data_IF_395260142147
#
_entry.id   IF_395260142147
#
_cell.length_a   1.000
_cell.length_b   1.000
_cell.length_c   1.000
_cell.angle_alpha   90.00
_cell.angle_beta   90.00
_cell.angle_gamma   90.00
#
_symmetry.space_group_name_H-M   'P 1'
#
loop_
_entity.id
_entity.type
_entity.pdbx_description
1 polymer ?
#
# COMPACT_ATOMS: atom_id res chain seq x y z
N UNK A 1 5.83 21.87 -43.19
CA UNK A 1 4.52 21.17 -42.70
C UNK A 1 4.78 19.55 -41.78
N UNK A 2 4.87 19.87 -40.54
CA UNK A 2 5.54 18.46 -39.96
C UNK A 2 4.88 17.24 -40.12
N UNK A 3 5.14 15.73 -40.67
CA UNK A 3 4.74 14.47 -40.52
C UNK A 3 4.66 14.31 -38.97
N UNK A 4 3.24 13.38 -38.98
CA UNK A 4 2.63 12.93 -37.40
C UNK A 4 3.79 11.52 -37.59
N UNK A 5 4.67 11.51 -36.87
CA UNK A 5 5.54 10.96 -36.05
C UNK A 5 4.33 9.87 -35.51
N UNK A 6 3.38 9.16 -35.94
CA UNK A 6 3.25 7.65 -35.25
C UNK A 6 3.91 6.96 -34.46
N UNK A 7 4.18 7.54 -33.36
CA UNK A 7 4.98 6.57 -32.30
C UNK A 7 4.23 4.90 -32.27
N UNK A 8 4.79 4.31 -33.21
CA UNK A 8 5.27 2.85 -33.20
C UNK A 8 5.19 2.51 -32.01
N UNK A 9 3.98 2.27 -31.03
CA UNK A 9 4.09 1.37 -29.61
C UNK A 9 4.68 0.34 -30.35
N UNK A 10 5.88 -0.58 -30.47
CA UNK A 10 6.03 -2.11 -30.44
C UNK A 10 5.40 -2.48 -29.25
N UNK A 11 4.84 -3.78 -29.21
CA UNK A 11 3.68 -4.34 -27.98
C UNK A 11 4.65 -5.01 -27.04
N UNK A 12 6.17 -5.48 -27.61
CA UNK A 12 7.13 -6.20 -26.88
C UNK A 12 7.82 -4.65 -25.62
N UNK A 13 7.47 -3.86 -25.66
CA UNK A 13 8.06 -2.75 -25.16
C UNK A 13 7.45 -2.28 -24.14
N UNK A 14 5.94 -2.10 -24.54
CA UNK A 14 4.86 -1.89 -23.57
C UNK A 14 5.30 -3.24 -22.59
N UNK A 15 5.33 -4.43 -22.72
CA UNK A 15 5.25 -5.66 -22.22
C UNK A 15 6.49 -5.52 -21.33
N UNK A 16 7.62 -5.49 -21.55
CA UNK A 16 8.98 -5.15 -20.66
C UNK A 16 8.96 -3.93 -19.77
N UNK A 17 8.24 -2.67 -20.43
CA UNK A 17 7.80 -1.71 -19.21
C UNK A 17 6.88 -1.91 -18.17
N UNK A 18 5.82 -2.62 -18.29
CA UNK A 18 4.89 -3.39 -17.44
C UNK A 18 5.61 -3.88 -16.47
N UNK A 19 6.86 -5.47 -17.39
CA UNK A 19 7.41 -6.49 -16.46
C UNK A 19 8.22 -5.93 -15.34
N UNK A 20 9.21 -4.58 -15.54
CA UNK A 20 9.60 -3.70 -14.68
C UNK A 20 9.33 -3.11 -13.78
N UNK A 21 7.70 -1.89 -13.74
CA UNK A 21 7.22 -1.40 -13.36
C UNK A 21 6.92 -3.01 -12.21
N UNK A 22 6.19 -3.53 -12.64
CA UNK A 22 5.70 -5.05 -11.59
C UNK A 22 6.63 -5.47 -10.79
N UNK A 23 7.96 -5.46 -11.61
CA UNK A 23 9.19 -5.79 -10.24
C UNK A 23 9.27 -4.84 -9.28
N UNK A 24 9.65 -3.50 -9.90
CA UNK A 24 9.97 -1.98 -8.90
C UNK A 24 8.65 -2.35 -7.67
N UNK A 25 7.25 -2.49 -8.14
CA UNK A 25 6.08 -2.98 -6.89
C UNK A 25 6.58 -3.94 -6.50
N UNK A 26 6.74 -4.96 -6.75
CA UNK A 26 6.96 -6.46 -6.05
C UNK A 26 8.17 -6.14 -4.97
N UNK A 27 9.41 -5.45 -5.33
CA UNK A 27 10.63 -5.35 -4.59
C UNK A 27 10.05 -4.47 -3.31
N UNK A 28 9.87 -3.02 -3.76
CA UNK A 28 8.79 -1.93 -2.54
C UNK A 28 7.80 -3.29 -1.94
N UNK A 29 7.42 -3.83 -2.14
CA UNK A 29 6.32 -4.68 -1.61
C UNK A 29 7.26 -5.64 -0.45
N UNK A 30 8.40 -5.60 -1.18
CA UNK A 30 9.01 -6.88 -0.26
C UNK A 30 9.88 -6.47 0.13
N UNK A 31 10.22 -4.91 0.65
CA UNK A 31 11.09 -4.71 1.41
C UNK A 31 10.30 -4.27 2.93
N UNK A 32 9.36 -3.94 2.89
CA UNK A 32 8.75 -3.40 4.42
C UNK A 32 7.65 -4.64 4.31
N UNK A 33 6.97 -5.18 5.83
CA UNK A 33 5.99 -6.08 5.73
C UNK A 33 4.80 -5.26 5.27
N UNK A 34 3.56 -5.78 5.05
CA UNK A 34 2.36 -5.24 5.03
C UNK A 34 2.02 -4.73 6.11
N UNK A 35 1.99 -5.11 7.05
CA UNK A 35 1.63 -4.46 8.58
C UNK A 35 2.61 -3.06 8.97
N UNK A 36 3.63 -3.09 8.50
CA UNK A 36 4.57 -2.04 8.41
C UNK A 36 4.18 -0.80 7.33
N UNK A 37 3.72 -0.87 6.49
CA UNK A 37 3.15 0.01 5.26
C UNK A 37 2.08 0.27 5.87
N UNK A 38 1.16 -0.61 6.48
CA UNK A 38 -0.21 0.03 7.16
C UNK A 38 0.17 0.73 8.80
N UNK A 39 1.03 0.00 9.03
CA UNK A 39 1.45 1.37 10.29
C UNK A 39 2.25 2.68 9.94
N UNK A 40 2.57 2.73 9.01
CA UNK A 40 3.49 3.88 8.33
C UNK A 40 2.20 4.97 7.76
N UNK A 41 1.37 4.54 7.29
CA UNK A 41 -0.47 4.71 6.57
C UNK A 41 -0.79 5.72 7.92
N UNK A 42 -0.99 4.40 8.75
CA UNK A 42 -1.69 5.21 10.00
C UNK A 42 -1.24 6.47 10.57
N UNK A 43 0.16 6.22 10.67
CA UNK A 43 0.73 7.25 11.68
C UNK A 43 1.28 8.47 10.69
N UNK A 44 0.95 8.51 9.32
CA UNK A 44 1.11 9.58 8.64
C UNK A 44 -0.73 10.12 8.66
N UNK A 45 -1.45 9.31 8.29
CA UNK A 45 -2.56 9.97 8.56
C UNK A 45 -2.98 10.87 9.78
N UNK A 46 -2.70 9.83 11.00
CA UNK A 46 -2.94 10.52 12.45
C UNK A 46 -2.53 12.07 12.33
N UNK A 47 -1.29 12.20 11.55
CA UNK A 47 0.32 13.12 11.60
C UNK A 47 -1.02 14.37 11.31
N UNK A 48 -1.34 14.15 9.80
CA UNK A 48 -2.02 14.82 9.19
C UNK A 48 -3.87 15.67 9.84
N UNK A 49 -4.14 14.33 10.51
CA UNK A 49 -5.52 14.43 10.97
C UNK A 49 -5.03 15.83 12.28
N UNK A 50 -3.94 15.23 12.91
CA UNK A 50 -3.76 16.08 14.36
C UNK A 50 -3.04 17.84 13.65
N UNK A 51 -3.20 17.94 12.23
CA UNK A 51 -2.66 19.32 11.96
C UNK A 51 -3.77 20.26 12.69
N UNK A 52 -3.22 21.43 12.73
CA UNK A 52 -3.82 22.82 13.71
C UNK A 52 -4.91 23.35 12.45
N UNK A 53 -4.92 23.07 11.18
CA UNK A 53 -5.17 23.76 9.89
C UNK A 53 -6.27 22.94 8.72
N UNK A 54 -6.80 22.06 9.90
CA UNK A 54 -8.07 21.05 9.09
C UNK A 54 -9.16 21.32 9.83
N UNK A 55 -9.29 22.22 8.69
CA UNK A 55 -10.89 22.84 8.98
C UNK A 55 -12.32 22.42 8.52
N UNK A 56 -11.81 21.14 8.03
CA UNK A 56 -13.10 20.64 7.21
C UNK A 56 -13.43 18.70 7.88
N UNK A 57 -12.37 18.42 9.35
CA UNK A 57 -13.08 17.59 9.87
C UNK A 57 -12.95 17.36 11.08
N UNK A 58 -14.33 17.42 11.79
CA UNK A 58 -14.75 17.33 13.22
C UNK A 58 -13.80 16.88 13.65
N UNK A 59 -14.02 16.99 15.01
CA UNK A 59 -13.38 15.70 16.34
C UNK A 59 -13.84 13.78 15.63
N UNK A 60 -14.79 14.34 15.99
CA UNK A 60 -15.36 12.43 15.92
C UNK A 60 -15.18 12.46 14.76
N UNK A 61 -15.25 13.08 13.56
CA UNK A 61 -14.75 12.39 12.42
C UNK A 61 -13.45 11.40 12.20
N UNK A 62 -12.44 12.39 12.97
CA UNK A 62 -11.06 12.37 13.18
C UNK A 62 -10.97 11.23 13.95
N UNK A 63 -11.53 11.02 15.12
CA UNK A 63 -11.28 9.78 15.82
C UNK A 63 -11.79 8.69 15.64
N UNK A 64 -12.98 8.45 14.94
CA UNK A 64 -13.78 7.44 13.52
C UNK A 64 -12.27 7.02 12.45
N UNK A 65 -12.08 8.36 11.85
CA UNK A 65 -10.36 7.63 10.81
C UNK A 65 -9.49 7.11 11.61
N UNK A 66 -9.01 7.51 12.57
CA UNK A 66 -8.53 6.97 13.58
C UNK A 66 -8.91 5.14 13.93
N UNK A 67 -9.76 4.81 14.39
CA UNK A 67 -10.35 3.70 14.87
C UNK A 67 -9.98 2.79 13.68
N UNK A 68 -11.09 3.08 12.29
CA UNK A 68 -11.19 2.90 11.32
C UNK A 68 -9.29 2.00 10.93
N UNK A 69 -8.19 2.85 11.22
CA UNK A 69 -7.26 2.57 10.73
C UNK A 69 -6.27 1.70 11.76
N UNK A 70 -6.82 2.09 12.78
CA UNK A 70 -6.31 0.75 14.11
C UNK A 70 -6.70 -0.88 13.58
N UNK A 71 -7.77 -0.47 13.36
CA UNK A 71 -8.76 -2.21 12.28
C UNK A 71 -7.88 -2.48 11.52
N UNK A 72 -7.86 -1.36 10.63
CA UNK A 72 -6.90 -2.21 9.31
C UNK A 72 -5.75 -2.67 9.52
N UNK A 73 -4.76 -2.66 10.75
CA UNK A 73 -3.43 -2.55 11.33
C UNK A 73 -3.75 -4.02 12.06
N UNK A 74 -4.66 -4.12 12.74
CA UNK A 74 -4.92 -5.22 13.30
C UNK A 74 -5.56 -6.25 12.37
N UNK A 75 -6.42 -6.14 11.21
CA UNK A 75 -6.57 -7.16 10.49
C UNK A 75 -5.35 -7.88 9.85
N UNK A 76 -4.57 -6.71 9.29
CA UNK A 76 -3.06 -7.11 8.34
C UNK A 76 -2.43 -7.59 9.40
N UNK A 77 -2.08 -7.34 10.35
CA UNK A 77 -1.15 -8.32 11.71
C UNK A 77 -1.50 -9.56 11.94
N UNK A 78 -3.11 -9.60 11.84
CA UNK A 78 -3.66 -11.01 12.08
C UNK A 78 -3.43 -12.15 10.83
N UNK A 79 -3.43 -11.82 9.57
CA UNK A 79 -3.81 -11.61 8.19
C UNK A 79 -1.89 -12.81 8.10
N UNK A 80 -0.71 -11.81 8.76
CA UNK A 80 0.61 -11.92 8.78
C UNK A 80 1.05 -13.40 10.17
N UNK A 81 0.32 -12.94 10.66
CA UNK A 81 0.57 -14.16 11.95
C UNK A 81 -0.51 -15.48 11.36
N UNK A 82 -1.54 -15.92 10.66
CA UNK A 82 -2.37 -16.66 10.69
C UNK A 82 -1.16 -17.58 9.14
N UNK A 83 -0.35 -17.31 8.53
CA UNK A 83 0.21 -16.99 7.71
C UNK A 83 1.70 -17.81 8.08
N UNK A 84 1.98 -17.60 9.43
CA UNK A 84 2.98 -17.61 10.04
C UNK A 84 2.52 -19.35 10.80
N UNK A 85 1.40 -19.35 11.25
CA UNK A 85 1.19 -20.42 11.81
C UNK A 85 0.76 -21.49 10.78
N UNK A 86 0.62 -21.62 10.21
CA UNK A 86 0.76 -22.97 8.80
C UNK A 86 1.50 -23.54 8.59
N UNK A 87 3.13 -22.61 8.42
CA UNK A 87 4.17 -23.21 7.96
C UNK A 87 4.63 -23.92 8.99
N UNK A 88 4.00 -23.75 10.78
CA UNK A 88 5.13 -24.68 10.82
C UNK A 88 4.39 -26.47 12.10
N UNK A 89 3.45 -26.67 10.94
CA UNK A 89 3.22 -27.87 11.22
C UNK A 89 3.72 -28.93 10.32
N UNK A 90 4.32 -29.96 11.80
CA UNK A 90 5.10 -30.96 10.85
C UNK A 90 4.37 -31.85 9.98
N UNK A 91 5.17 -32.73 8.89
CA UNK A 91 4.58 -33.35 7.54
C UNK A 91 3.50 -34.76 8.43
N UNK A 92 2.49 -35.31 7.76
CA UNK A 92 2.29 -36.55 8.26
C UNK A 92 3.59 -37.66 8.58
#
# INVERSE_FOLDING_TARGET
>A
MSTLETLTITPTAVNDAASHQLEIVKYFFQKDSGSEIIESLNTLIEAYLFTENLSRVTPEMREHIVNQLRVATFIAKLDASTSAVTKHSPPP
#
